data_IF_952942724234
#
_entry.id   IF_952942724234
#
_cell.length_a   1.000
_cell.length_b   1.000
_cell.length_c   1.000
_cell.angle_alpha   90.00
_cell.angle_beta   90.00
_cell.angle_gamma   90.00
#
_symmetry.space_group_name_H-M   'P 1'
#
loop_
_entity.id
_entity.type
_entity.pdbx_description
1 polymer ?
#
# COMPACT_ATOMS: atom_id res chain seq x y z
N UNK A 1 1.87 33.30 24.75
CA UNK A 1 2.65 32.77 23.60
C UNK A 1 2.11 32.35 22.85
N UNK A 2 1.76 32.81 21.44
CA UNK A 2 1.36 32.49 20.25
C UNK A 2 0.60 32.82 19.09
N UNK A 3 0.15 34.17 19.33
CA UNK A 3 -0.21 34.90 18.15
C UNK A 3 -0.21 35.22 17.04
N UNK A 4 1.67 35.73 17.00
CA UNK A 4 2.55 35.66 15.66
C UNK A 4 2.84 34.52 14.49
N UNK A 5 3.01 33.31 15.02
CA UNK A 5 2.57 32.13 14.19
C UNK A 5 1.47 31.77 13.60
N UNK A 6 0.53 31.99 14.16
CA UNK A 6 -0.66 31.68 13.36
C UNK A 6 -1.31 32.61 12.15
N UNK A 7 -0.67 33.85 12.55
CA UNK A 7 -1.08 34.62 11.30
C UNK A 7 -1.02 34.56 9.38
N UNK A 8 0.07 33.77 9.85
CA UNK A 8 1.13 33.28 8.55
C UNK A 8 0.43 31.62 7.73
N UNK A 9 -0.34 31.06 9.25
CA UNK A 9 -0.30 29.44 8.64
C UNK A 9 -2.04 29.89 7.12
N UNK A 10 -1.76 28.90 6.25
CA UNK A 10 -2.38 28.55 5.59
C UNK A 10 -3.00 26.91 5.43
N UNK A 11 -4.17 26.88 5.45
CA UNK A 11 -5.01 25.59 5.71
C UNK A 11 -5.27 25.41 4.18
N UNK A 12 -4.87 24.60 3.43
CA UNK A 12 -5.51 23.57 2.40
C UNK A 12 -6.51 22.63 2.81
N UNK A 13 -7.41 22.37 1.83
CA UNK A 13 -8.35 21.98 2.34
C UNK A 13 -8.50 20.73 0.39
N UNK A 14 -8.29 19.57 0.95
CA UNK A 14 -8.65 19.10 -0.55
C UNK A 14 -9.81 17.48 -0.38
N UNK A 15 -10.74 18.00 -1.89
CA UNK A 15 -12.15 16.88 -1.14
C UNK A 15 -11.92 15.86 -2.12
N UNK A 16 -10.75 15.48 -3.27
CA UNK A 16 -10.62 14.58 -4.47
C UNK A 16 -9.93 13.23 -4.08
N UNK A 17 -8.95 13.55 -2.79
CA UNK A 17 -8.32 12.37 -2.31
C UNK A 17 -8.30 10.76 -2.73
N UNK A 18 -9.56 10.73 -2.34
CA UNK A 18 -10.09 9.32 -2.72
C UNK A 18 -10.04 8.56 -4.02
N UNK A 19 -10.39 9.81 -5.00
CA UNK A 19 -10.88 9.44 -6.14
C UNK A 19 -9.59 10.12 -7.36
N UNK A 20 -8.31 10.45 -6.65
CA UNK A 20 -7.26 10.44 -6.75
C UNK A 20 -6.63 11.95 -7.62
N UNK A 21 -7.10 12.60 -6.92
CA UNK A 21 -6.72 13.97 -6.64
C UNK A 21 -6.76 14.67 -8.12
N UNK A 22 -7.61 14.68 -9.31
CA UNK A 22 -6.94 14.68 -10.24
C UNK A 22 -6.84 16.51 -10.95
N UNK A 23 -7.44 17.11 -10.03
CA UNK A 23 -7.13 18.58 -10.59
C UNK A 23 -6.32 19.25 -9.49
N UNK A 24 -6.05 18.45 -8.71
CA UNK A 24 -4.73 19.26 -7.60
C UNK A 24 -3.99 19.53 -7.84
N UNK A 25 -3.06 18.79 -8.85
CA UNK A 25 -1.15 19.18 -9.11
C UNK A 25 -1.64 20.23 -10.53
N UNK A 26 -2.95 20.71 -10.95
CA UNK A 26 -2.92 21.74 -11.82
C UNK A 26 -3.24 22.76 -10.76
N UNK A 27 -3.87 22.99 -10.09
CA UNK A 27 -4.21 23.86 -9.08
C UNK A 27 -3.09 24.02 -8.10
N UNK A 28 -2.65 23.68 -7.58
CA UNK A 28 -0.83 23.90 -7.02
C UNK A 28 0.05 24.85 -7.95
N UNK A 29 -0.12 23.97 -9.13
CA UNK A 29 0.84 24.84 -10.40
C UNK A 29 0.22 26.10 -10.71
N UNK A 30 -0.64 26.06 -10.80
CA UNK A 30 -1.31 27.59 -10.96
C UNK A 30 -1.19 28.77 -9.55
N UNK A 31 -1.19 28.13 -8.39
CA UNK A 31 -1.37 29.00 -7.02
C UNK A 31 -0.08 28.43 -5.87
N UNK A 32 1.07 28.46 -7.09
CA UNK A 32 2.42 28.80 -6.06
C UNK A 32 2.63 29.73 -5.61
N UNK A 33 2.67 31.12 -5.74
CA UNK A 33 2.93 32.12 -4.63
C UNK A 33 2.40 32.10 -3.12
N UNK A 34 0.69 31.59 -3.75
CA UNK A 34 -0.07 31.41 -2.61
C UNK A 34 0.41 30.42 -1.67
N UNK A 35 0.73 28.74 -2.15
CA UNK A 35 1.19 27.85 -1.41
C UNK A 35 2.74 28.18 -1.03
N UNK A 36 3.18 29.09 -1.32
CA UNK A 36 4.68 29.31 -0.91
C UNK A 36 4.75 29.11 0.72
N UNK A 37 5.61 28.37 1.59
CA UNK A 37 5.33 28.18 2.65
C UNK A 37 7.21 27.28 3.37
N UNK A 38 7.45 27.70 4.10
CA UNK A 38 8.87 26.66 4.57
C UNK A 38 8.80 25.55 4.99
N UNK A 39 7.55 25.57 5.31
CA UNK A 39 6.79 23.78 6.38
C UNK A 39 5.86 23.49 5.59
N UNK A 40 5.54 22.49 5.34
CA UNK A 40 3.97 21.64 4.98
C UNK A 40 3.89 20.94 6.00
N UNK A 41 2.64 21.07 6.94
CA UNK A 41 2.27 19.82 7.57
C UNK A 41 1.11 18.87 6.50
N UNK A 42 1.54 17.57 6.35
CA UNK A 42 0.42 17.12 6.01
C UNK A 42 -0.64 16.14 6.81
N UNK A 43 -1.50 16.69 6.96
CA UNK A 43 -2.57 15.80 8.47
C UNK A 43 -3.64 14.79 7.63
N UNK A 44 -2.83 13.66 6.81
CA UNK A 44 -3.19 12.90 6.32
C UNK A 44 -3.00 11.47 7.21
N UNK A 45 -2.46 11.02 8.41
CA UNK A 45 -2.47 9.68 9.02
C UNK A 45 -3.44 9.50 10.27
N UNK A 46 -3.33 8.25 10.64
CA UNK A 46 -4.06 7.88 11.57
C UNK A 46 -3.11 7.54 13.08
N UNK A 47 -3.54 7.86 14.54
CA UNK A 47 -3.41 7.36 15.35
C UNK A 47 -2.67 5.87 15.04
N UNK A 48 -1.64 5.22 15.43
CA UNK A 48 -0.97 3.74 16.04
C UNK A 48 -1.77 2.84 16.45
N UNK A 49 -3.13 3.72 17.57
CA UNK A 49 -4.42 3.12 18.24
C UNK A 49 -4.63 4.25 18.52
N UNK A 50 -5.88 4.04 18.85
CA UNK A 50 -6.93 4.88 19.64
C UNK A 50 -6.43 5.79 20.11
N UNK A 51 -5.33 5.45 21.50
CA UNK A 51 -5.24 5.71 23.09
C UNK A 51 -3.35 5.83 22.63
N UNK A 52 -2.60 5.37 21.28
CA UNK A 52 -1.45 5.94 20.98
C UNK A 52 -1.33 6.89 20.15
N UNK A 53 -0.71 8.12 20.10
CA UNK A 53 -0.50 8.98 19.16
C UNK A 53 0.92 8.30 18.43
N UNK A 54 0.90 8.52 17.20
CA UNK A 54 1.86 8.61 16.55
C UNK A 54 2.42 9.72 15.47
N UNK A 55 3.53 9.86 15.53
CA UNK A 55 4.28 11.13 14.12
C UNK A 55 4.75 9.52 13.05
N UNK A 56 4.19 10.41 12.10
CA UNK A 56 4.82 9.45 10.50
C UNK A 56 5.39 9.72 9.94
N UNK A 57 7.01 9.44 10.34
CA UNK A 57 8.34 9.87 9.50
C UNK A 57 8.63 9.43 8.22
N UNK A 58 7.83 8.17 7.51
CA UNK A 58 7.66 8.18 6.02
C UNK A 58 6.29 6.93 5.74
N UNK A 59 6.67 6.78 4.44
CA UNK A 59 5.56 6.31 4.03
C UNK A 59 6.39 4.78 2.51
N UNK A 60 5.61 3.82 2.43
CA UNK A 60 5.86 3.19 1.49
C UNK A 60 5.26 3.48 0.07
N UNK A 61 6.61 3.57 -0.62
CA UNK A 61 5.74 3.90 -2.56
C UNK A 61 4.59 3.06 -2.50
N UNK A 62 4.51 3.32 -3.92
CA UNK A 62 3.05 2.72 -4.66
C UNK A 62 3.18 2.56 -6.27
N UNK A 63 3.11 1.56 -6.35
CA UNK A 63 3.15 1.24 -7.97
C UNK A 63 1.66 0.24 -8.21
N UNK A 64 0.81 0.96 -9.36
CA UNK A 64 -0.12 0.29 -9.72
C UNK A 64 0.33 -0.43 -10.89
N UNK A 65 -0.52 -1.32 -11.15
CA UNK A 65 0.17 -2.25 -12.24
C UNK A 65 -1.64 -3.04 -12.63
N UNK A 66 -1.68 -3.01 -14.27
CA UNK A 66 -2.93 -4.35 -14.79
C UNK A 66 -1.81 -4.74 -15.31
N UNK A 67 -2.67 -6.37 -15.73
CA UNK A 67 -2.04 -7.75 -16.02
C UNK A 67 -3.28 -8.04 -17.18
N UNK A 68 -2.99 -7.83 -18.35
CA UNK A 68 -3.98 -8.58 -19.31
C UNK A 68 -4.15 -9.99 -19.58
N UNK A 69 -4.49 -11.23 -19.56
CA UNK A 69 -4.20 -12.08 -20.38
C UNK A 69 -5.67 -12.29 -21.40
N UNK A 70 -4.94 -12.52 -22.30
CA UNK A 70 -5.68 -12.42 -23.58
C UNK A 70 -5.57 -13.95 -24.22
N UNK A 71 -6.96 -14.81 -24.35
CA UNK A 71 -7.05 -15.78 -25.48
C UNK A 71 -7.47 -15.93 -26.76
N UNK A 72 -8.39 -16.61 -26.71
CA UNK A 72 -8.87 -16.65 -28.08
C UNK A 72 -9.44 -15.80 -28.56
N UNK A 73 -10.01 -15.18 -29.43
CA UNK A 73 -10.72 -14.46 -30.35
C UNK A 73 -12.27 -14.20 -30.10
N UNK A 74 -12.12 -15.74 -29.91
CA UNK A 74 -13.84 -15.84 -29.10
C UNK A 74 -14.34 -16.31 -28.42
N UNK A 75 -15.25 -16.61 -27.61
CA UNK A 75 -15.95 -17.68 -26.62
C UNK A 75 -16.04 -18.72 -26.96
N UNK A 76 -15.49 -20.12 -26.59
CA UNK A 76 -14.99 -21.14 -26.76
C UNK A 76 -15.90 -22.21 -25.76
N UNK A 77 -16.62 -23.35 -26.49
CA UNK A 77 -17.95 -24.34 -25.89
C UNK A 77 -16.53 -25.08 -24.74
N UNK A 78 -16.52 -25.08 -23.16
CA UNK A 78 -15.82 -26.32 -22.17
C UNK A 78 -15.31 -27.37 -22.69
N UNK A 79 -17.25 -28.25 -23.21
CA UNK A 79 -17.35 -29.65 -23.64
C UNK A 79 -16.05 -29.83 -24.55
N UNK A 80 -16.16 -28.71 -25.74
CA UNK A 80 -15.23 -29.05 -26.74
C UNK A 80 -13.55 -29.13 -27.03
N UNK A 81 -13.79 -27.65 -25.91
CA UNK A 81 -12.45 -27.20 -26.72
C UNK A 81 -11.66 -27.51 -24.81
N UNK A 82 -12.51 -27.54 -23.52
CA UNK A 82 -12.10 -28.11 -22.51
C UNK A 82 -10.48 -29.04 -22.31
N UNK A 83 -9.33 -28.18 -21.65
CA UNK A 83 -8.42 -28.97 -21.98
C UNK A 83 -6.92 -29.16 -23.19
N UNK A 84 -7.88 -28.67 -24.11
CA UNK A 84 -6.83 -28.65 -25.03
C UNK A 84 -6.45 -27.02 -25.49
N UNK A 85 -7.34 -26.15 -25.15
CA UNK A 85 -7.26 -24.51 -25.41
C UNK A 85 -6.95 -23.98 -24.02
N UNK A 86 -6.17 -23.12 -23.85
CA UNK A 86 -5.71 -22.39 -22.15
C UNK A 86 -7.05 -21.39 -22.21
N UNK A 87 -7.26 -21.27 -20.93
CA UNK A 87 -8.48 -20.91 -20.41
C UNK A 87 -7.49 -19.54 -19.67
N UNK A 88 -7.71 -18.40 -20.26
CA UNK A 88 -7.27 -17.11 -19.92
C UNK A 88 -7.65 -16.75 -18.32
N UNK A 89 -8.86 -17.11 -17.75
CA UNK A 89 -8.54 -17.14 -16.06
C UNK A 89 -7.91 -18.09 -15.44
N UNK A 90 -8.24 -19.13 -16.16
CA UNK A 90 -7.18 -20.70 -14.98
C UNK A 90 -5.39 -19.93 -15.55
N UNK A 91 -4.81 -18.86 -16.62
CA UNK A 91 -3.53 -18.71 -16.42
C UNK A 91 -3.48 -17.85 -15.47
N UNK A 92 -4.68 -16.92 -15.99
CA UNK A 92 -4.28 -15.44 -14.52
C UNK A 92 -4.25 -15.79 -13.17
N UNK A 93 -5.22 -16.92 -13.10
CA UNK A 93 -4.83 -17.62 -11.28
C UNK A 93 -3.47 -17.87 -10.99
N UNK A 94 -2.97 -19.20 -11.80
CA UNK A 94 -1.80 -19.52 -11.69
C UNK A 94 -0.72 -17.97 -11.59
N UNK A 95 -1.06 -17.35 -13.11
CA UNK A 95 0.18 -16.12 -12.69
C UNK A 95 -0.07 -15.36 -11.21
N UNK A 96 -1.09 -15.00 -10.70
CA UNK A 96 -1.14 -14.20 -8.94
C UNK A 96 -0.95 -15.32 -8.21
N UNK A 97 -1.38 -16.97 -7.99
CA UNK A 97 -0.33 -17.45 -7.44
C UNK A 97 0.79 -17.68 -7.17
N UNK A 98 1.38 -17.29 -8.16
CA UNK A 98 2.87 -17.29 -8.43
C UNK A 98 3.69 -16.37 -7.89
N UNK A 99 3.06 -14.97 -7.68
CA UNK A 99 3.61 -13.92 -7.29
C UNK A 99 4.03 -13.47 -6.10
N UNK A 100 3.41 -14.80 -5.15
CA UNK A 100 3.88 -14.46 -3.26
C UNK A 100 4.07 -16.53 -3.07
N UNK A 101 5.31 -16.52 -2.55
CA UNK A 101 5.22 -17.14 -1.97
C UNK A 101 5.08 -18.07 -0.73
N UNK A 102 5.12 -19.42 -0.11
CA UNK A 102 5.24 -20.15 0.97
C UNK A 102 5.49 -19.05 2.52
N UNK A 103 6.24 -18.21 1.97
CA UNK A 103 6.99 -17.25 3.08
C UNK A 103 6.28 -16.13 3.04
N UNK A 104 5.34 -15.55 2.42
CA UNK A 104 5.10 -14.41 1.88
C UNK A 104 6.01 -13.62 0.70
N UNK A 105 7.10 -14.05 0.41
CA UNK A 105 7.91 -13.70 -0.22
C UNK A 105 7.34 -13.10 -1.64
N UNK A 106 7.65 -11.76 -2.29
CA UNK A 106 7.35 -11.81 -3.62
C UNK A 106 8.27 -11.93 -4.66
N UNK A 107 8.14 -12.99 -5.84
CA UNK A 107 8.74 -14.02 -6.67
C UNK A 107 9.05 -13.03 -7.82
N UNK A 108 9.18 -11.45 -7.94
CA UNK A 108 9.12 -10.73 -9.09
C UNK A 108 10.67 -10.89 -9.39
N UNK A 109 11.35 -11.11 -10.21
CA UNK A 109 12.68 -11.04 -10.60
C UNK A 109 13.05 -9.76 -10.45
N UNK A 110 14.13 -9.49 -9.70
CA UNK A 110 14.72 -7.79 -9.31
C UNK A 110 13.77 -7.03 -8.48
N UNK A 111 12.43 -7.94 -7.64
CA UNK A 111 11.67 -6.69 -7.15
C UNK A 111 12.27 -6.27 -5.33
N UNK A 112 13.22 -7.16 -4.84
CA UNK A 112 13.93 -6.40 -3.70
C UNK A 112 15.32 -5.70 -4.00
N UNK A 113 15.62 -5.80 -5.10
CA UNK A 113 17.26 -5.01 -5.46
C UNK A 113 17.00 -3.66 -5.07
N UNK A 114 16.15 -2.72 -4.72
CA UNK A 114 16.37 -1.66 -4.13
C UNK A 114 15.24 -1.68 -2.80
N UNK A 115 14.86 -2.79 -1.97
CA UNK A 115 13.88 -2.45 -1.33
C UNK A 115 14.88 -2.21 0.11
N UNK A 116 15.24 -1.17 0.54
CA UNK A 116 16.21 -1.21 2.39
C UNK A 116 16.06 -1.98 3.44
N UNK A 117 16.82 -2.70 3.56
CA UNK A 117 16.98 -3.93 4.77
C UNK A 117 17.10 -3.08 6.34
N UNK A 118 16.58 -2.55 6.76
CA UNK A 118 16.44 -2.53 8.39
C UNK A 118 17.74 -3.30 9.40
N UNK A 119 18.49 -2.69 9.83
CA UNK A 119 19.58 -2.93 10.67
C UNK A 119 18.59 -3.62 11.80
N UNK A 120 19.70 -4.14 12.37
CA UNK A 120 18.90 -5.09 14.11
C UNK A 120 18.27 -4.16 15.30
N UNK A 121 19.31 -3.27 14.89
CA UNK A 121 18.87 -1.77 15.73
C UNK A 121 17.77 -0.89 15.60
N UNK A 122 17.79 -0.42 13.97
CA UNK A 122 16.57 0.07 13.59
C UNK A 122 14.91 -0.73 13.79
N UNK A 123 15.22 -2.25 13.16
CA UNK A 123 14.24 -3.29 13.84
C UNK A 123 13.60 -3.01 15.09
N UNK A 124 14.71 -3.17 16.27
CA UNK A 124 14.61 -2.94 17.59
C UNK A 124 13.66 -1.85 17.57
N UNK A 125 13.96 -0.36 17.19
CA UNK A 125 13.82 0.55 17.65
C UNK A 125 12.10 0.53 17.28
N UNK A 126 11.75 -0.07 15.54
CA UNK A 126 10.68 0.18 15.01
C UNK A 126 9.64 -0.17 15.71
N UNK A 127 9.96 -1.53 16.29
CA UNK A 127 9.33 -2.54 17.68
C UNK A 127 8.82 -2.37 18.50
N UNK A 128 9.25 -0.92 19.29
CA UNK A 128 9.03 -0.59 20.17
C UNK A 128 7.90 0.32 20.43
N UNK A 129 7.33 0.63 19.04
CA UNK A 129 5.99 1.17 19.71
C UNK A 129 4.92 -0.35 20.39
N UNK A 130 3.68 1.01 21.17
CA UNK A 130 3.15 -0.46 21.57
C UNK A 130 1.97 -0.40 20.88
N UNK A 131 2.40 -2.05 20.22
CA UNK A 131 1.09 -2.71 19.25
C UNK A 131 1.11 -4.31 20.04
N UNK A 132 -0.23 -4.40 20.56
CA UNK A 132 -0.72 -5.44 20.34
C UNK A 132 -1.70 -6.44 19.51
N UNK A 133 -0.77 -7.38 18.94
CA UNK A 133 -1.08 -7.85 17.75
C UNK A 133 -2.95 -8.65 18.08
N UNK A 134 -3.42 -8.83 19.19
CA UNK A 134 -4.33 -9.65 20.21
C UNK A 134 -5.14 -8.90 19.42
N UNK A 135 -5.22 -7.54 20.08
CA UNK A 135 -6.12 -6.12 19.83
C UNK A 135 -6.50 -5.85 18.45
N UNK A 136 -4.96 -5.62 17.60
CA UNK A 136 -5.24 -5.80 16.08
C UNK A 136 -6.03 -6.94 15.26
N UNK A 137 -6.14 -8.12 15.80
CA UNK A 137 -6.85 -9.13 15.33
C UNK A 137 -8.34 -8.94 15.54
N UNK A 138 -8.35 -8.81 17.11
CA UNK A 138 -9.93 -8.72 17.35
C UNK A 138 -10.54 -7.49 16.56
N UNK A 139 -10.24 -6.29 16.20
CA UNK A 139 -10.46 -5.15 15.95
C UNK A 139 -11.04 -5.52 14.30
N UNK A 140 -10.29 -6.22 13.74
CA UNK A 140 -9.82 -6.80 12.17
C UNK A 140 -11.21 -8.00 12.24
N UNK A 141 -11.81 -8.78 13.01
CA UNK A 141 -12.27 -9.51 13.05
C UNK A 141 -11.52 -11.05 12.45
N UNK A 142 -10.31 -11.26 12.52
CA UNK A 142 -9.33 -12.10 11.67
C UNK A 142 -8.69 -13.14 13.14
N UNK A 143 -8.71 -14.59 12.74
CA UNK A 143 -7.87 -15.34 13.36
C UNK A 143 -6.52 -15.05 13.57
N UNK A 144 -5.77 -14.93 12.34
CA UNK A 144 -4.19 -14.87 11.41
C UNK A 144 -4.03 -13.76 11.20
N UNK A 145 -2.96 -13.39 11.20
CA UNK A 145 -2.09 -12.42 10.15
C UNK A 145 -1.01 -13.04 9.10
N UNK A 146 -1.19 -12.73 8.01
CA UNK A 146 -0.39 -13.07 6.65
C UNK A 146 0.73 -12.28 6.67
N UNK A 147 1.48 -12.30 5.76
CA UNK A 147 2.91 -11.83 5.14
C UNK A 147 4.25 -12.50 5.03
N UNK A 148 5.08 -11.81 4.97
CA UNK A 148 6.47 -12.05 4.65
C UNK A 148 6.90 -12.58 6.21
N UNK A 149 7.39 -13.76 5.84
CA UNK A 149 8.05 -14.43 7.57
C UNK A 149 9.31 -13.71 7.84
N UNK A 150 9.56 -14.19 8.71
CA UNK A 150 10.68 -13.46 10.15
C UNK A 150 10.41 -11.78 9.63
N UNK A 151 9.43 -11.18 9.85
CA UNK A 151 8.80 -9.67 10.06
C UNK A 151 7.69 -9.70 11.22
N UNK A 152 7.24 -8.63 11.73
CA UNK A 152 6.69 -8.09 12.53
C UNK A 152 5.61 -7.71 11.94
N UNK A 153 4.20 -7.95 12.32
CA UNK A 153 2.88 -7.07 11.45
C UNK A 153 3.20 -5.55 11.45
N UNK A 154 3.91 -4.74 12.04
CA UNK A 154 4.88 -3.04 12.51
C UNK A 154 5.71 -3.28 10.86
N UNK A 155 6.25 -4.17 10.78
CA UNK A 155 7.25 -4.40 9.69
C UNK A 155 6.85 -4.47 8.64
N UNK A 156 5.50 -5.27 8.27
CA UNK A 156 4.87 -5.83 7.04
C UNK A 156 4.13 -4.47 6.85
N UNK A 157 3.63 -4.00 7.55
CA UNK A 157 2.75 -2.88 7.06
C UNK A 157 3.54 -0.96 7.14
N UNK A 158 4.43 -1.14 7.99
CA UNK A 158 5.61 -0.38 7.85
C UNK A 158 6.53 0.29 6.71
N UNK A 159 7.89 -0.96 6.93
CA UNK A 159 8.64 -1.11 6.13
C UNK A 159 8.75 -1.87 5.15
N UNK A 160 8.04 -2.89 4.86
CA UNK A 160 8.75 -3.88 4.35
C UNK A 160 7.51 -3.91 3.18
N UNK A 161 7.72 -4.23 1.82
CA UNK A 161 6.71 -4.20 0.44
C UNK A 161 5.82 -5.25 0.72
N UNK A 162 4.70 -4.84 0.19
CA UNK A 162 3.66 -5.58 -0.43
C UNK A 162 2.84 -5.94 -1.42
N UNK A 163 2.37 -7.01 -1.92
CA UNK A 163 1.83 -6.83 -3.49
C UNK A 163 0.35 -7.68 -3.15
N UNK A 164 -0.69 -6.69 -3.45
CA UNK A 164 -2.07 -6.69 -3.20
C UNK A 164 -2.67 -6.53 -4.20
N UNK A 165 -3.90 -7.76 -4.73
CA UNK A 165 -4.30 -8.18 -5.80
C UNK A 165 -5.68 -7.24 -5.50
N UNK A 166 -6.17 -5.96 -5.83
CA UNK A 166 -7.34 -5.39 -5.22
C UNK A 166 -8.35 -5.45 -6.42
N UNK A 167 -8.45 -6.34 -7.65
CA UNK A 167 -9.49 -6.53 -8.60
C UNK A 167 -9.16 -7.48 -9.39
N UNK A 168 -10.14 -8.06 -10.06
CA UNK A 168 -9.87 -9.26 -10.86
C UNK A 168 -11.82 -9.26 -11.78
N UNK A 169 -11.13 -8.60 -13.28
CA UNK A 169 -12.59 -8.68 -13.82
C UNK A 169 -12.19 -9.73 -15.23
N UNK A 170 -13.14 -10.14 -15.96
CA UNK A 170 -13.20 -10.37 -17.75
C UNK A 170 -14.62 -11.01 -18.06
#
# INVERSE_FOLDING_TARGET
VGSEMCIRDRFMIEGEEEIGSEHLGTWCSEHKEMLAADVILVSDTSLLAWDTPSITCGLRGLCYMEVEVTGPDKDLHSGLYGGAVANPANVLARLIASLVDENGHITIPHFYDRVRELTPAERKDFNKAPFSLERYKDALSIGEVEGEAGYTTMERTGVRPSLDVNGIWG
#
